data_IF_675495705636
#
_entry.id   IF_675495705636
#
_cell.length_a   1.000
_cell.length_b   1.000
_cell.length_c   1.000
_cell.angle_alpha   90.00
_cell.angle_beta   90.00
_cell.angle_gamma   90.00
#
_symmetry.space_group_name_H-M   'P 1'
#
loop_
_entity.id
_entity.type
_entity.pdbx_description
1 polymer ?
#
# COMPACT_ATOMS: atom_id res chain seq x y z
N UNK A 1 -23.93 -18.04 -32.51
CA UNK A 1 -23.56 -19.21 -31.72
C UNK A 1 -22.55 -18.42 -30.60
N UNK A 2 -23.23 -18.92 -29.28
CA UNK A 2 -22.26 -18.52 -28.29
C UNK A 2 -21.13 -19.29 -27.85
N UNK A 3 -19.86 -18.35 -28.02
CA UNK A 3 -18.44 -19.55 -27.48
C UNK A 3 -18.81 -19.90 -26.09
N UNK A 4 -18.25 -21.13 -25.64
CA UNK A 4 -18.43 -21.62 -24.38
C UNK A 4 -16.79 -21.51 -24.41
N UNK A 5 -16.74 -20.57 -22.63
CA UNK A 5 -15.12 -20.48 -22.32
C UNK A 5 -15.01 -21.57 -21.53
N UNK A 6 -13.62 -21.88 -21.77
CA UNK A 6 -13.18 -23.04 -20.48
C UNK A 6 -12.78 -21.88 -19.65
N UNK A 7 -13.14 -22.14 -18.14
CA UNK A 7 -12.63 -21.82 -17.04
C UNK A 7 -11.64 -23.27 -17.10
N UNK A 8 -10.23 -22.59 -17.36
CA UNK A 8 -8.81 -23.17 -17.15
C UNK A 8 -8.95 -23.41 -15.41
N UNK A 9 -9.13 -24.37 -14.43
CA UNK A 9 -9.05 -24.38 -13.33
C UNK A 9 -7.06 -24.33 -12.74
N UNK A 10 -6.68 -23.88 -13.45
CA UNK A 10 -5.38 -23.83 -13.51
C UNK A 10 -4.59 -22.80 -12.69
N UNK A 11 -3.93 -22.96 -11.58
CA UNK A 11 -3.36 -21.36 -10.81
C UNK A 11 -3.00 -20.25 -11.81
N UNK A 12 -3.21 -18.77 -11.62
CA UNK A 12 -2.98 -18.33 -12.38
C UNK A 12 -2.26 -16.63 -11.38
N UNK A 13 -1.47 -16.43 -11.30
CA UNK A 13 -0.90 -15.13 -10.78
C UNK A 13 -0.73 -14.06 -11.44
N UNK A 14 -1.25 -12.78 -10.44
CA UNK A 14 -1.58 -11.70 -11.25
C UNK A 14 -0.63 -10.92 -10.69
N UNK A 15 -0.95 -9.28 -10.46
CA UNK A 15 -0.25 -8.08 -10.06
C UNK A 15 -1.46 -7.91 -9.29
N UNK A 16 -1.04 -7.70 -8.18
CA UNK A 16 -1.87 -6.45 -6.49
C UNK A 16 -2.06 -5.24 -7.35
N UNK A 17 -3.30 -4.73 -6.59
CA UNK A 17 -4.14 -3.70 -6.93
C UNK A 17 -4.14 -3.32 -5.66
N UNK A 18 -4.88 -2.11 -5.38
CA UNK A 18 -5.34 -1.50 -3.74
C UNK A 18 -6.41 -2.06 -3.50
N UNK A 19 -7.62 -2.73 -4.53
CA UNK A 19 -8.45 -3.07 -4.24
C UNK A 19 -8.18 -4.52 -3.37
N UNK A 20 -7.16 -5.42 -3.72
CA UNK A 20 -7.26 -6.65 -3.17
C UNK A 20 -6.72 -6.40 -1.87
N UNK A 21 -6.05 -5.39 -1.64
CA UNK A 21 -6.03 -5.34 0.49
C UNK A 21 -6.81 -5.89 1.19
N UNK A 22 -8.23 -6.02 1.19
CA UNK A 22 -9.09 -6.54 2.05
C UNK A 22 -9.33 -8.03 1.95
N UNK A 23 -9.14 -8.61 0.77
CA UNK A 23 -8.97 -9.90 0.51
C UNK A 23 -7.24 -10.58 1.25
N UNK A 24 -6.43 -9.83 0.68
CA UNK A 24 -5.33 -10.20 1.26
C UNK A 24 -4.80 -10.28 2.80
N UNK A 25 -5.40 -8.98 3.09
CA UNK A 25 -5.60 -9.06 5.02
C UNK A 25 -6.37 -10.12 5.53
N UNK A 26 -7.30 -10.74 4.99
CA UNK A 26 -7.95 -11.92 5.30
C UNK A 26 -7.21 -13.24 5.23
N UNK A 27 -6.96 -13.16 3.72
CA UNK A 27 -5.52 -14.72 3.64
C UNK A 27 -4.22 -14.36 5.29
N UNK A 28 -3.85 -13.25 4.92
CA UNK A 28 -2.84 -12.85 6.41
C UNK A 28 -3.21 -13.13 7.45
N UNK A 29 -4.42 -13.02 8.26
CA UNK A 29 -5.01 -13.55 9.11
C UNK A 29 -5.17 -15.19 8.80
N UNK A 30 -5.96 -15.72 8.43
CA UNK A 30 -5.89 -17.12 8.55
C UNK A 30 -4.52 -17.97 8.16
N UNK A 31 -3.24 -17.18 7.56
CA UNK A 31 -1.33 -17.73 7.57
C UNK A 31 -1.46 -17.50 9.52
N UNK A 32 -1.42 -16.78 10.26
CA UNK A 32 -1.15 -16.20 10.86
C UNK A 32 -2.34 -16.93 12.41
N UNK A 33 -2.66 -17.62 12.10
CA UNK A 33 -4.36 -18.02 12.77
C UNK A 33 -4.44 -17.12 13.92
N UNK A 34 -4.78 -16.08 13.64
CA UNK A 34 -5.03 -14.51 14.66
C UNK A 34 -6.28 -13.59 13.65
N UNK A 35 -6.82 -13.56 14.62
CA UNK A 35 -8.36 -12.61 14.55
C UNK A 35 -7.76 -11.40 14.53
N UNK A 36 -6.28 -10.65 14.64
CA UNK A 36 -6.01 -9.55 15.34
C UNK A 36 -4.61 -9.22 13.86
N UNK A 37 -4.74 -8.24 13.42
CA UNK A 37 -4.27 -7.92 12.38
C UNK A 37 -2.91 -7.28 13.10
N UNK A 38 -1.60 -7.73 12.30
CA UNK A 38 -0.60 -7.24 12.99
C UNK A 38 -0.44 -5.25 12.63
N UNK A 39 0.25 -4.30 13.56
CA UNK A 39 0.37 -3.12 12.89
C UNK A 39 1.35 -3.40 11.73
N UNK A 40 2.28 -4.21 11.48
CA UNK A 40 3.04 -4.29 10.30
C UNK A 40 2.51 -4.49 9.19
N UNK A 41 1.02 -4.87 8.91
CA UNK A 41 0.75 -5.13 7.66
C UNK A 41 0.17 -4.36 6.39
N UNK A 42 0.90 -4.31 5.79
CA UNK A 42 0.53 -3.23 4.68
C UNK A 42 1.14 -3.55 3.37
N UNK A 43 0.82 -3.09 2.33
CA UNK A 43 1.67 -3.05 1.13
C UNK A 43 2.88 -1.56 0.67
N UNK A 44 3.83 -2.04 0.82
CA UNK A 44 4.84 -1.00 0.25
C UNK A 44 4.69 -0.33 -1.21
N UNK A 45 4.54 0.81 -1.68
CA UNK A 45 4.32 1.39 -3.43
C UNK A 45 5.13 2.87 -3.19
N UNK A 46 5.87 3.22 -2.39
CA UNK A 46 6.59 4.08 -2.92
C UNK A 46 7.97 4.22 -1.90
N UNK A 47 9.19 4.33 -2.45
CA UNK A 47 10.01 4.51 -1.74
C UNK A 47 10.94 5.93 -1.81
N UNK A 48 11.43 6.59 -0.50
CA UNK A 48 12.65 7.66 -0.97
C UNK A 48 14.28 7.28 -1.06
N UNK A 49 14.63 7.55 -1.26
CA UNK A 49 15.75 7.14 -1.41
C UNK A 49 16.80 7.92 -1.87
N UNK A 50 18.39 8.04 -1.50
CA UNK A 50 19.72 8.92 -1.24
C UNK A 50 20.64 8.07 -1.32
N UNK A 51 21.27 8.60 -2.70
CA UNK A 51 22.25 7.50 -3.63
C UNK A 51 21.60 6.05 -3.70
N UNK A 52 22.27 5.58 -2.86
CA UNK A 52 21.81 4.10 -2.94
C UNK A 52 21.08 3.43 -1.81
N UNK A 53 20.82 4.62 -1.02
CA UNK A 53 20.27 3.80 0.36
C UNK A 53 18.65 3.94 0.56
N UNK A 54 17.98 3.29 0.79
CA UNK A 54 16.13 3.40 1.41
C UNK A 54 16.46 4.51 2.46
N UNK A 55 15.38 5.96 2.67
CA UNK A 55 15.80 6.72 3.99
C UNK A 55 14.15 6.45 4.44
N UNK A 56 13.25 6.19 3.43
CA UNK A 56 12.29 6.15 3.79
C UNK A 56 11.37 5.50 3.11
N UNK A 57 10.11 5.03 3.08
CA UNK A 57 9.05 4.56 2.18
C UNK A 57 7.53 4.77 2.76
N UNK A 58 6.40 4.96 2.02
CA UNK A 58 4.95 4.54 2.13
C UNK A 58 4.51 3.27 1.67
N UNK A 59 3.21 2.96 3.25
CA UNK A 59 2.71 1.61 2.81
C UNK A 59 1.39 1.35 2.88
N UNK A 60 0.54 1.47 2.11
CA UNK A 60 -0.63 1.26 2.10
C UNK A 60 -1.21 -0.14 3.49
N UNK A 61 -1.83 0.61 4.18
CA UNK A 61 -2.34 -0.56 5.34
C UNK A 61 -3.83 -0.21 5.34
N UNK A 62 -4.07 -1.69 5.92
CA UNK A 62 -5.51 -1.74 6.55
C UNK A 62 -5.91 -1.04 8.39
N UNK A 63 -6.51 -0.02 8.37
CA UNK A 63 -6.09 0.70 10.16
C UNK A 63 -7.38 -0.51 10.68
N UNK A 64 -7.14 0.30 12.18
CA UNK A 64 -8.52 -0.56 13.10
C UNK A 64 -9.93 -0.79 12.53
N UNK A 65 -10.22 0.43 11.66
CA UNK A 65 -11.28 0.09 11.14
C UNK A 65 -11.73 -0.45 10.09
N UNK A 66 -10.96 -1.27 9.72
CA UNK A 66 -11.10 -1.84 8.23
C UNK A 66 -10.70 -1.08 6.83
N UNK A 67 -10.62 -0.01 6.78
CA UNK A 67 -10.11 0.83 6.05
C UNK A 67 -8.55 1.09 5.59
N UNK A 68 -8.52 1.40 4.21
CA UNK A 68 -7.44 1.12 3.78
C UNK A 68 -6.77 2.73 4.35
N UNK A 69 -5.95 2.79 4.31
CA UNK A 69 -5.07 4.31 4.91
C UNK A 69 -3.75 4.09 5.09
N UNK A 70 -2.83 5.19 5.02
CA UNK A 70 -1.37 5.16 4.46
C UNK A 70 -0.62 5.28 5.81
N UNK A 71 0.84 4.85 5.87
CA UNK A 71 1.84 5.46 6.76
C UNK A 71 2.59 5.69 5.87
N UNK A 72 4.13 6.66 6.14
CA UNK A 72 4.93 7.19 5.98
C UNK A 72 5.76 6.43 7.13
N UNK A 73 6.78 5.50 6.67
CA UNK A 73 7.99 4.96 7.63
C UNK A 73 9.47 5.64 7.35
N UNK A 74 10.20 6.59 8.18
CA UNK A 74 11.64 6.66 7.80
C UNK A 74 12.02 6.63 8.87
N UNK A 75 13.40 6.54 8.29
CA UNK A 75 14.97 6.45 9.25
C UNK A 75 14.99 7.44 10.37
N UNK A 76 15.47 7.18 11.60
CA UNK A 76 15.17 8.41 12.65
C UNK A 76 16.17 9.71 12.30
N UNK A 77 16.83 9.39 11.36
CA UNK A 77 18.04 10.58 11.48
C UNK A 77 17.76 11.30 9.74
N UNK A 78 16.47 11.99 9.37
CA UNK A 78 16.21 12.69 8.26
C UNK A 78 16.78 14.06 8.82
N UNK A 79 17.67 14.68 8.05
CA UNK A 79 17.69 16.19 8.11
C UNK A 79 16.72 16.74 7.88
N UNK A 80 16.84 18.39 8.26
CA UNK A 80 15.89 19.59 8.14
C UNK A 80 15.27 19.67 6.70
N UNK A 81 15.73 19.83 5.85
CA UNK A 81 15.23 19.34 4.48
C UNK A 81 14.74 17.93 4.09
N UNK A 82 15.07 17.40 4.08
CA UNK A 82 14.76 15.80 4.16
C UNK A 82 13.12 15.88 5.12
N UNK A 83 12.71 16.24 6.13
CA UNK A 83 11.94 16.74 6.57
C UNK A 83 10.80 17.14 6.03
N UNK A 84 11.28 18.27 5.25
CA UNK A 84 9.98 18.43 4.80
C UNK A 84 9.94 18.00 3.56
N UNK A 85 10.98 17.31 3.26
CA UNK A 85 9.98 16.27 1.69
C UNK A 85 9.50 15.36 2.23
N UNK A 86 9.64 14.59 3.35
CA UNK A 86 8.57 13.87 4.22
C UNK A 86 7.24 14.48 4.15
N UNK A 87 7.26 15.64 5.25
CA UNK A 87 5.86 16.42 5.11
C UNK A 87 4.94 16.44 3.74
N UNK A 88 5.82 17.28 2.97
CA UNK A 88 5.10 17.41 1.73
C UNK A 88 4.63 15.88 0.96
N UNK A 89 5.32 14.94 1.31
CA UNK A 89 4.48 13.54 0.88
C UNK A 89 3.43 13.44 1.54
N UNK A 90 3.55 13.31 3.26
CA UNK A 90 2.70 13.17 3.91
C UNK A 90 0.86 14.18 3.70
N UNK A 91 1.41 14.85 3.16
CA UNK A 91 -0.05 15.80 2.57
C UNK A 91 -0.25 15.53 1.18
N UNK A 92 0.72 15.09 0.12
CA UNK A 92 0.27 14.22 -0.84
C UNK A 92 -0.50 13.32 -0.52
N UNK A 93 -0.13 12.29 0.27
CA UNK A 93 -0.42 10.84 0.52
C UNK A 93 -2.20 10.87 1.44
N UNK A 94 -2.47 12.01 1.83
CA UNK A 94 -3.59 12.25 2.84
C UNK A 94 -4.69 13.12 1.72
N UNK A 95 -4.25 13.51 0.69
CA UNK A 95 -5.32 13.95 -0.32
C UNK A 95 -5.30 15.61 0.04
N UNK A 96 -4.54 15.79 1.08
CA UNK A 96 -5.16 17.64 1.51
C UNK A 96 -4.17 18.40 0.82
N UNK A 97 -3.76 18.39 -0.17
CA UNK A 97 -3.11 19.27 -1.95
C UNK A 97 -3.82 18.55 -2.99
N UNK A 98 -4.68 19.60 -3.56
CA UNK A 98 -5.27 19.40 -5.38
C UNK A 98 -4.70 20.74 -6.14
N UNK A 99 -3.94 20.51 -7.05
CA UNK A 99 -4.72 20.09 -7.77
C UNK A 99 -4.02 18.97 -8.81
N UNK A 100 -3.82 17.54 -8.45
CA UNK A 100 -3.01 16.62 -8.84
C UNK A 100 -3.05 14.97 -8.37
N UNK A 101 -4.68 14.83 -8.36
CA UNK A 101 -5.00 13.65 -7.27
C UNK A 101 -4.03 12.11 -8.20
N UNK A 102 -3.50 11.94 -6.70
CA UNK A 102 -2.14 10.38 -7.48
C UNK A 102 -3.65 9.19 -7.39
N UNK A 103 -4.51 9.23 -8.79
CA UNK A 103 -5.42 8.33 -9.01
C UNK A 103 -4.79 7.27 -9.25
N UNK A 104 -4.23 6.53 -7.92
CA UNK A 104 -4.30 5.04 -8.36
C UNK A 104 -5.33 4.19 -9.14
N UNK A 105 -5.72 3.62 -10.29
CA UNK A 105 -6.67 3.56 -11.49
C UNK A 105 -6.99 2.17 -10.44
N UNK A 106 -7.88 2.06 -10.15
CA UNK A 106 -8.86 1.30 -8.78
C UNK A 106 -9.53 0.54 -10.77
N UNK A 107 -9.43 -0.32 -11.57
CA UNK A 107 -10.37 -1.05 -12.74
C UNK A 107 -10.72 -2.23 -12.51
#
# INVERSE_FOLDING_TARGET
>A
MKAKGWHSNHLQWDEVYVSDMVVLKDIFLQKQNSGILNEDFGLPFLLAKKAQDVVAFACLVINHLGKIDFILHEVEDLNGDEKKDSNHMRKIIAGETHPGTIMIPCN
#
